data_IF_284662054538
#
_entry.id   IF_284662054538
#
_cell.length_a   1.000
_cell.length_b   1.000
_cell.length_c   1.000
_cell.angle_alpha   90.00
_cell.angle_beta   90.00
_cell.angle_gamma   90.00
#
_symmetry.space_group_name_H-M   'P 1'
#
loop_
_entity.id
_entity.type
_entity.pdbx_description
1 polymer ?
#
# COMPACT_ATOMS: atom_id res chain seq x y z
N UNK A 1 16.90 -6.48 -26.88
CA UNK A 1 16.38 -7.65 -25.70
C UNK A 1 15.04 -7.84 -25.48
N UNK A 2 14.50 -8.69 -25.44
CA UNK A 2 13.08 -9.03 -25.45
C UNK A 2 12.42 -7.78 -23.60
N UNK A 3 11.45 -7.45 -24.20
CA UNK A 3 10.46 -6.35 -23.12
C UNK A 3 10.19 -7.68 -21.86
N UNK A 4 10.26 -6.70 -21.03
CA UNK A 4 9.74 -7.31 -19.49
C UNK A 4 8.15 -8.03 -19.93
N UNK A 5 7.88 -9.08 -19.17
CA UNK A 5 6.15 -9.67 -19.29
C UNK A 5 5.11 -8.08 -19.20
N UNK A 6 5.63 -7.85 -17.83
CA UNK A 6 4.70 -6.11 -17.25
C UNK A 6 4.64 -5.21 -18.58
N UNK A 7 5.77 -4.91 -19.17
CA UNK A 7 5.88 -3.72 -19.63
C UNK A 7 5.52 -4.21 -21.20
N UNK A 8 5.42 -5.71 -21.34
CA UNK A 8 5.15 -6.36 -22.83
C UNK A 8 3.35 -5.97 -22.46
N UNK A 9 2.50 -6.69 -21.48
CA UNK A 9 1.18 -6.20 -21.20
C UNK A 9 0.45 -4.47 -21.27
N UNK A 10 1.64 -3.66 -20.78
CA UNK A 10 1.36 -2.32 -20.72
C UNK A 10 1.05 -1.93 -21.99
N UNK A 11 2.03 -2.56 -23.07
CA UNK A 11 2.45 -1.93 -24.00
C UNK A 11 0.82 -2.10 -25.06
N UNK A 12 0.63 -3.38 -24.66
CA UNK A 12 -1.08 -3.74 -25.53
C UNK A 12 -1.65 -3.01 -24.66
N UNK A 13 -1.95 -2.68 -23.62
CA UNK A 13 -3.21 -1.91 -23.22
C UNK A 13 -2.97 -0.32 -23.64
N UNK A 14 -1.98 0.18 -23.83
CA UNK A 14 -1.68 1.70 -24.05
C UNK A 14 -1.90 1.85 -25.74
N UNK A 15 -1.34 0.41 -26.99
CA UNK A 15 -1.81 0.20 -27.96
C UNK A 15 -3.38 0.14 -28.18
N UNK A 16 -4.41 -0.81 -27.57
CA UNK A 16 -5.83 -0.87 -27.29
C UNK A 16 -6.30 -0.18 -27.27
N UNK A 17 -5.69 0.95 -26.67
CA UNK A 17 -6.66 2.27 -26.03
C UNK A 17 -6.41 3.26 -27.09
N UNK A 18 -5.53 3.19 -28.45
CA UNK A 18 -5.39 3.59 -29.24
C UNK A 18 -4.08 4.99 -29.49
N UNK A 19 -3.73 4.62 -28.43
CA UNK A 19 -2.17 5.60 -28.68
C UNK A 19 -1.25 4.78 -29.32
N UNK A 20 -0.64 5.60 -29.94
CA UNK A 20 0.62 5.69 -30.94
C UNK A 20 1.67 6.28 -30.36
N UNK A 21 2.85 5.35 -30.30
CA UNK A 21 4.35 5.65 -30.18
C UNK A 21 4.97 7.12 -29.83
N UNK A 22 4.61 7.64 -31.08
CA UNK A 22 5.38 9.00 -31.72
C UNK A 22 3.90 10.40 -30.97
N UNK A 23 2.82 10.02 -30.61
CA UNK A 23 1.82 10.70 -29.45
C UNK A 23 2.68 11.77 -28.42
N UNK A 24 2.49 12.73 -28.51
CA UNK A 24 2.62 13.58 -27.28
C UNK A 24 1.45 12.90 -25.79
N UNK A 25 2.17 12.96 -24.69
CA UNK A 25 1.91 12.78 -23.57
C UNK A 25 1.16 13.57 -23.00
N UNK A 26 -0.36 12.99 -22.94
CA UNK A 26 -1.53 13.95 -22.27
C UNK A 26 -1.67 13.88 -20.51
N UNK A 27 -1.32 14.73 -19.71
CA UNK A 27 -1.84 14.64 -18.50
C UNK A 27 -3.04 15.39 -17.84
N UNK A 28 -4.13 14.26 -18.26
CA UNK A 28 -5.52 14.61 -17.68
C UNK A 28 -5.65 15.60 -16.60
N UNK A 29 -6.11 16.74 -16.10
CA UNK A 29 -5.92 17.38 -14.96
C UNK A 29 -7.54 16.62 -14.50
N UNK A 30 -7.59 15.59 -13.09
CA UNK A 30 -9.01 15.00 -13.35
C UNK A 30 -9.87 16.17 -12.10
N UNK A 31 -8.68 17.09 -11.36
CA UNK A 31 -9.23 17.26 -10.18
C UNK A 31 -8.43 18.41 -9.72
N UNK A 32 -9.22 20.03 -9.28
CA UNK A 32 -7.97 20.86 -8.97
C UNK A 32 -7.78 20.52 -7.73
N UNK A 33 -6.31 21.04 -7.56
CA UNK A 33 -5.66 20.93 -6.06
C UNK A 33 -6.44 21.97 -4.98
N UNK A 34 -7.23 21.20 -4.15
CA UNK A 34 -7.94 21.29 -2.81
C UNK A 34 -9.50 21.61 -3.67
N UNK A 35 -9.83 20.97 -4.87
CA UNK A 35 -11.26 20.82 -4.79
C UNK A 35 -12.00 19.79 -3.57
N UNK A 36 -13.53 19.95 -3.03
CA UNK A 36 -14.22 19.73 -2.39
C UNK A 36 -14.55 18.65 -3.08
N UNK A 37 -14.27 17.34 -2.89
CA UNK A 37 -14.09 16.09 -4.10
C UNK A 37 -13.22 15.17 -3.98
N UNK A 38 -11.87 14.86 -3.14
CA UNK A 38 -11.37 14.46 -3.22
C UNK A 38 -11.83 13.04 -2.49
N UNK A 39 -11.71 12.10 -3.37
CA UNK A 39 -12.42 10.31 -2.30
C UNK A 39 -11.98 10.42 -1.27
N UNK A 40 -12.61 9.62 -0.40
CA UNK A 40 -12.25 9.34 1.05
C UNK A 40 -10.98 8.16 1.13
N UNK A 41 -11.09 7.48 -0.16
CA UNK A 41 -9.73 6.28 -0.24
C UNK A 41 -8.48 7.48 -0.95
N UNK A 42 -8.68 8.47 -1.51
CA UNK A 42 -7.75 9.59 -1.86
C UNK A 42 -6.85 9.48 -0.47
N UNK A 43 -8.21 10.75 0.00
CA UNK A 43 -7.40 10.94 0.99
C UNK A 43 -6.69 10.06 2.53
N UNK A 44 -7.12 8.69 2.73
CA UNK A 44 -6.70 7.65 3.43
C UNK A 44 -5.08 7.71 2.74
N UNK A 45 -5.40 7.49 1.36
CA UNK A 45 -3.76 7.18 0.73
C UNK A 45 -2.93 8.20 0.48
N UNK A 46 -3.13 9.20 0.69
CA UNK A 46 -2.13 10.50 0.94
C UNK A 46 -1.85 10.53 2.41
N UNK A 47 -2.25 9.91 3.13
CA UNK A 47 -1.85 10.44 4.50
C UNK A 47 -1.39 9.25 4.43
N UNK A 48 -1.53 7.99 4.40
CA UNK A 48 -0.16 6.72 4.20
C UNK A 48 1.30 6.93 3.64
N UNK A 49 1.55 8.07 2.42
CA UNK A 49 2.20 8.21 1.69
C UNK A 49 3.03 9.47 2.07
N UNK A 50 2.25 10.27 2.53
CA UNK A 50 2.93 11.56 2.38
C UNK A 50 4.29 11.91 3.20
N UNK A 51 4.45 10.87 4.30
CA UNK A 51 5.89 10.87 5.32
C UNK A 51 6.74 10.47 4.46
N UNK A 52 6.32 9.49 3.97
CA UNK A 52 7.45 8.04 2.87
C UNK A 52 7.95 8.66 1.75
N UNK A 53 7.29 9.36 1.33
CA UNK A 53 8.05 10.36 0.01
C UNK A 53 8.90 11.56 0.35
N UNK A 54 8.37 12.10 1.85
CA UNK A 54 9.01 12.77 2.20
C UNK A 54 10.28 12.72 2.62
N UNK A 55 10.44 11.21 3.46
CA UNK A 55 11.52 10.69 3.42
C UNK A 55 12.62 9.95 3.03
N UNK A 56 11.73 9.41 1.60
CA UNK A 56 12.47 9.24 0.51
C UNK A 56 13.14 10.08 -0.45
N UNK A 57 12.70 11.70 -0.12
CA UNK A 57 12.89 12.66 -1.37
C UNK A 57 13.97 13.42 -0.41
N UNK A 58 14.17 13.31 0.95
CA UNK A 58 15.47 13.54 1.79
C UNK A 58 16.80 13.40 1.76
N UNK A 59 16.69 11.44 1.64
CA UNK A 59 17.46 10.54 1.68
C UNK A 59 17.84 9.79 -0.10
N UNK A 60 16.85 9.88 -0.75
CA UNK A 60 17.45 9.80 -2.27
C UNK A 60 16.75 11.31 -3.50
N UNK A 61 16.35 12.24 -3.11
CA UNK A 61 15.55 13.08 -4.04
C UNK A 61 16.85 13.35 -4.95
N UNK A 62 16.76 13.91 -6.25
CA UNK A 62 18.21 14.19 -7.18
C UNK A 62 16.97 15.64 -7.53
N UNK A 63 18.09 16.03 -8.77
CA UNK A 63 17.78 17.26 -9.44
C UNK A 63 16.71 17.20 -10.88
N UNK A 64 16.44 16.45 -11.02
CA UNK A 64 15.83 16.01 -12.09
C UNK A 64 14.83 14.71 -11.77
N UNK A 65 14.04 14.60 -10.70
CA UNK A 65 13.12 13.46 -10.35
C UNK A 65 12.08 13.97 -9.56
N UNK A 66 10.59 13.19 -9.51
CA UNK A 66 9.85 13.44 -8.87
C UNK A 66 9.60 12.04 -8.46
N UNK A 67 9.18 11.83 -7.01
CA UNK A 67 8.72 10.99 -6.29
C UNK A 67 7.39 11.29 -5.80
N UNK A 68 6.36 10.36 -6.36
CA UNK A 68 4.81 10.31 -6.13
C UNK A 68 3.92 9.12 -6.19
N UNK A 69 2.77 9.34 -5.90
CA UNK A 69 1.84 8.00 -5.64
C UNK A 69 0.95 7.83 -6.30
N UNK A 70 0.47 7.69 -6.94
CA UNK A 70 -1.10 7.16 -7.85
C UNK A 70 -1.75 6.29 -7.37
N UNK A 71 -3.36 6.75 -6.62
CA UNK A 71 -4.34 5.46 -6.72
C UNK A 71 -4.05 4.50 -7.54
N UNK A 72 -5.67 3.44 -7.75
CA UNK A 72 -5.49 2.70 -8.18
C UNK A 72 -6.51 2.95 -10.08
N UNK A 73 -6.81 4.04 -9.91
CA UNK A 73 -7.18 5.04 -11.07
C UNK A 73 -6.57 5.67 -11.95
N UNK A 74 -4.84 5.76 -11.49
CA UNK A 74 -3.95 6.74 -12.21
C UNK A 74 -3.62 8.12 -11.50
N UNK A 75 -4.73 8.71 -10.55
CA UNK A 75 -4.81 9.84 -9.95
C UNK A 75 -2.99 10.18 -9.34
N UNK A 76 -2.75 10.91 -8.95
CA UNK A 76 -1.30 11.01 -8.49
C UNK A 76 -2.62 12.12 -7.69
N UNK A 77 -2.02 11.09 -6.18
CA UNK A 77 -2.49 11.90 -4.74
C UNK A 77 -1.72 12.79 -3.83
N UNK A 78 -0.17 12.59 -3.81
CA UNK A 78 0.67 13.11 -3.68
C UNK A 78 2.11 13.42 -4.31
N UNK A 79 2.80 14.21 -4.86
CA UNK A 79 4.04 14.33 -5.22
C UNK A 79 5.00 15.16 -4.66
N UNK A 80 6.50 14.98 -4.62
CA UNK A 80 7.52 15.65 -4.32
C UNK A 80 8.37 15.54 -5.75
N UNK A 81 8.27 16.72 -6.19
CA UNK A 81 9.30 17.02 -7.56
C UNK A 81 10.46 17.84 -6.61
N UNK A 82 11.92 18.02 -7.62
CA UNK A 82 13.23 18.70 -7.51
C UNK A 82 12.72 19.83 -7.70
N UNK A 83 13.30 21.24 -6.66
CA UNK A 83 13.10 22.47 -6.14
C UNK A 83 13.69 23.13 -7.87
N UNK A 84 13.28 23.53 -8.62
CA UNK A 84 13.83 24.53 -9.68
C UNK A 84 13.68 23.43 -11.36
N UNK A 85 13.11 22.19 -11.12
CA UNK A 85 13.24 20.90 -12.35
C UNK A 85 12.10 21.82 -12.86
N UNK A 86 12.13 22.14 -14.19
CA UNK A 86 11.36 22.72 -15.18
C UNK A 86 11.31 21.87 -16.89
N UNK A 87 12.05 20.57 -16.61
CA UNK A 87 11.87 19.61 -17.91
C UNK A 87 10.43 19.75 -18.13
N UNK A 88 9.74 19.46 -19.49
CA UNK A 88 8.53 19.52 -19.76
C UNK A 88 7.85 18.02 -19.04
N UNK A 89 9.00 16.71 -19.23
CA UNK A 89 8.54 15.64 -18.88
C UNK A 89 7.83 15.53 -17.59
N UNK A 90 8.75 16.38 -16.79
CA UNK A 90 8.68 16.13 -14.96
C UNK A 90 7.51 17.06 -14.17
N UNK A 91 7.44 18.61 -15.05
CA UNK A 91 6.53 19.40 -14.63
C UNK A 91 4.86 19.22 -14.65
N UNK A 92 4.44 18.15 -15.60
CA UNK A 92 3.20 17.45 -15.33
C UNK A 92 2.71 17.12 -14.32
N UNK A 93 4.18 16.23 -13.09
CA UNK A 93 3.65 15.15 -12.45
C UNK A 93 3.57 16.06 -11.25
N UNK A 94 2.05 16.37 -11.34
CA UNK A 94 1.34 16.84 -10.19
C UNK A 94 0.08 16.56 -9.38
N UNK A 95 -0.15 16.23 -8.19
CA UNK A 95 -1.51 16.00 -7.31
C UNK A 95 -2.31 16.26 -8.18
N UNK A 96 -3.78 15.43 -8.46
CA UNK A 96 -5.06 15.21 -9.28
C UNK A 96 -4.82 15.10 -10.97
N UNK A 97 -3.21 15.10 -11.42
CA UNK A 97 -3.14 14.38 -12.59
C UNK A 97 -3.23 13.01 -12.65
N UNK A 98 -3.40 12.91 -13.87
CA UNK A 98 -3.82 11.41 -14.07
C UNK A 98 -2.33 10.70 -15.23
N UNK A 99 -1.64 9.52 -14.29
CA UNK A 99 -0.55 9.01 -15.06
C UNK A 99 -1.81 7.24 -15.48
N UNK A 100 -1.76 7.69 -16.21
CA UNK A 100 -2.68 6.16 -17.30
C UNK A 100 -2.26 5.91 -18.79
N UNK A 101 -2.36 4.68 -19.09
CA UNK A 101 -1.97 4.20 -20.22
C UNK A 101 -2.71 4.79 -21.65
N UNK A 102 -3.85 4.95 -21.62
CA UNK A 102 -4.25 5.86 -22.82
C UNK A 102 -3.88 7.11 -23.02
N UNK A 103 -3.59 8.01 -21.89
CA UNK A 103 -3.01 9.11 -22.10
C UNK A 103 -1.05 9.19 -22.23
N UNK A 104 -1.05 8.51 -21.58
CA UNK A 104 0.28 8.62 -21.36
C UNK A 104 1.28 7.12 -21.88
N UNK A 105 0.87 6.45 -21.94
CA UNK A 105 1.48 5.00 -22.32
C UNK A 105 1.82 4.72 -21.18
N UNK A 106 2.50 3.50 -21.45
CA UNK A 106 3.61 2.38 -20.70
C UNK A 106 4.27 3.30 -19.30
N UNK A 107 4.32 3.42 -18.09
CA UNK A 107 4.91 3.91 -17.41
C UNK A 107 5.38 2.89 -16.24
N UNK A 108 6.20 2.92 -15.26
CA UNK A 108 5.84 1.62 -14.25
C UNK A 108 4.83 2.08 -12.84
N UNK A 109 4.30 3.28 -12.71
CA UNK A 109 3.05 2.94 -11.95
C UNK A 109 1.87 2.30 -12.55
N UNK A 110 1.82 2.62 -13.74
CA UNK A 110 1.11 1.76 -14.61
C UNK A 110 0.53 0.44 -14.42
N UNK A 111 2.07 -0.06 -14.94
CA UNK A 111 2.12 -1.73 -14.51
C UNK A 111 2.11 -2.21 -13.41
N UNK A 112 2.54 -1.64 -12.43
CA UNK A 112 2.64 -2.10 -10.78
C UNK A 112 0.84 -2.13 -10.64
N UNK A 113 -0.07 -0.68 -10.85
CA UNK A 113 -1.74 -0.94 -10.59
C UNK A 113 -2.38 -1.95 -11.15
N UNK A 114 -2.16 -2.51 -12.14
CA UNK A 114 -2.30 -3.66 -13.31
C UNK A 114 -2.11 -5.22 -12.57
N UNK A 115 -0.47 -5.05 -12.09
CA UNK A 115 -0.02 -6.48 -12.31
C UNK A 115 0.53 -6.86 -10.82
N UNK A 116 0.26 -5.88 -9.81
CA UNK A 116 0.48 -5.87 -8.76
C UNK A 116 2.17 -6.33 -8.05
N UNK A 117 3.19 -6.03 -8.90
CA UNK A 117 4.25 -6.61 -9.06
C UNK A 117 5.06 -5.50 -9.19
N UNK A 118 6.29 -4.99 -8.57
CA UNK A 118 7.08 -3.65 -8.84
C UNK A 118 7.69 -3.99 -10.33
N UNK A 119 7.79 -2.21 -10.69
CA UNK A 119 8.14 -2.90 -11.92
C UNK A 119 9.22 -1.12 -12.24
N UNK A 120 10.42 -1.74 -12.73
CA UNK A 120 10.99 -0.99 -13.20
C UNK A 120 10.76 -0.68 -15.01
N UNK A 121 10.47 0.45 -15.72
CA UNK A 121 10.69 1.18 -16.74
C UNK A 121 11.56 2.45 -17.36
N UNK A 122 12.11 1.53 -18.28
CA UNK A 122 13.86 2.64 -19.04
C UNK A 122 13.26 2.94 -19.88
N UNK A 123 13.78 4.22 -20.86
CA UNK A 123 13.71 4.49 -22.05
C UNK A 123 12.91 4.43 -22.98
N UNK A 124 13.38 3.62 -23.93
CA UNK A 124 12.67 2.96 -25.03
C UNK A 124 11.78 1.62 -24.52
N UNK A 125 11.62 1.33 -23.52
CA UNK A 125 10.22 0.55 -22.73
C UNK A 125 9.34 1.19 -22.20
N UNK A 126 9.52 2.85 -21.86
CA UNK A 126 7.83 3.69 -22.21
C UNK A 126 7.41 3.21 -23.54
N UNK A 127 6.11 3.61 -23.62
CA UNK A 127 5.28 3.05 -25.02
C UNK A 127 5.68 4.52 -25.58
N UNK A 128 5.76 6.04 -25.20
CA UNK A 128 5.62 6.74 -25.76
C UNK A 128 7.29 7.27 -26.33
N UNK A 129 7.22 7.59 -27.66
CA UNK A 129 8.80 8.05 -27.57
C UNK A 129 9.56 8.90 -27.02
N UNK A 130 8.70 10.04 -26.66
CA UNK A 130 9.61 10.98 -25.89
C UNK A 130 10.20 11.06 -24.54
N UNK A 131 9.71 9.35 -24.10
CA UNK A 131 9.68 9.16 -22.51
C UNK A 131 11.10 8.70 -22.61
N UNK A 132 11.76 8.44 -23.92
CA UNK A 132 13.12 7.75 -24.23
C UNK A 132 14.25 8.05 -23.57
N UNK A 133 14.47 9.28 -22.08
CA UNK A 133 15.37 9.68 -21.73
C UNK A 133 14.79 9.57 -20.46
N UNK A 134 13.41 9.15 -19.73
CA UNK A 134 12.81 9.02 -18.54
C UNK A 134 13.20 7.31 -18.12
N UNK A 135 13.42 7.29 -16.74
CA UNK A 135 13.33 6.10 -16.08
C UNK A 135 12.30 6.18 -14.75
N UNK A 136 11.90 5.31 -14.58
CA UNK A 136 10.94 4.95 -13.36
C UNK A 136 11.07 3.78 -12.97
N UNK A 137 10.76 3.82 -11.28
CA UNK A 137 10.73 2.57 -10.79
C UNK A 137 9.34 2.44 -9.91
N UNK A 138 8.20 1.67 -9.60
CA UNK A 138 7.15 1.75 -8.95
C UNK A 138 7.19 0.29 -8.47
N UNK A 139 6.60 0.71 -6.98
CA UNK A 139 6.34 -0.35 -6.10
C UNK A 139 4.75 -0.47 -5.51
N UNK A 140 4.00 -1.63 -5.19
CA UNK A 140 2.89 -1.68 -5.00
C UNK A 140 2.31 -0.94 -3.54
N UNK A 141 1.35 -0.70 -3.33
CA UNK A 141 0.81 -0.07 -1.94
C UNK A 141 -0.80 -1.29 -2.17
N UNK A 142 -0.63 -2.11 -0.89
CA UNK A 142 -1.48 -3.44 -0.73
C UNK A 142 -2.45 -2.62 0.32
N UNK A 143 -3.27 -3.36 0.53
CA UNK A 143 -5.18 -2.91 1.11
C UNK A 143 -4.75 -4.16 2.19
N UNK A 144 -5.98 -4.39 2.36
CA UNK A 144 -6.53 -5.49 3.35
C UNK A 144 -6.52 -6.31 3.41
N UNK A 145 -7.12 -6.76 1.37
CA UNK A 145 -7.32 -8.25 1.23
C UNK A 145 -6.34 -8.53 -0.22
N UNK A 146 -4.64 -7.61 -0.04
CA UNK A 146 -3.99 -7.73 -0.78
C UNK A 146 -4.49 -7.26 -2.58
N UNK A 147 -5.46 -6.58 -2.22
CA UNK A 147 -5.89 -5.83 -3.19
C UNK A 147 -4.71 -4.18 -3.73
N UNK A 148 -4.41 -4.19 -5.07
CA UNK A 148 -3.50 -2.75 -5.08
C UNK A 148 -4.42 -1.74 -4.85
N UNK A 149 -4.15 -0.68 -3.67
CA UNK A 149 -4.83 0.70 -3.55
C UNK A 149 -4.00 1.81 -4.13
N UNK A 150 -2.49 1.60 -4.89
CA UNK A 150 -1.90 2.32 -5.46
C UNK A 150 -0.55 2.23 -5.76
N UNK A 151 0.80 2.80 -6.34
CA UNK A 151 1.71 2.68 -6.32
C UNK A 151 2.34 3.74 -6.09
N UNK A 152 3.81 3.36 -5.37
CA UNK A 152 4.30 4.38 -5.57
C UNK A 152 6.01 3.99 -5.90
N UNK A 153 5.79 6.09 -6.65
CA UNK A 153 6.80 5.55 -8.13
C UNK A 153 7.76 6.70 -7.63
N UNK A 154 9.41 6.33 -8.36
CA UNK A 154 10.08 7.79 -8.56
C UNK A 154 10.15 7.52 -10.30
N UNK A 155 10.09 9.01 -10.55
CA UNK A 155 10.17 9.01 -11.97
C UNK A 155 11.31 10.02 -12.21
N UNK A 156 12.35 10.08 -13.42
CA UNK A 156 13.22 11.07 -13.79
C UNK A 156 13.84 10.81 -14.65
N UNK A 157 14.82 11.46 -15.27
CA UNK A 157 15.31 11.84 -16.30
C UNK A 157 17.22 11.56 -16.45
N UNK A 158 17.70 10.78 -17.14
CA UNK A 158 18.97 10.76 -17.50
C UNK A 158 19.25 9.11 -17.30
N UNK A 159 20.79 9.25 -16.73
CA UNK A 159 21.03 7.71 -16.59
C UNK A 159 21.45 7.33 -15.07
N UNK A 160 20.15 7.77 -13.75
CA UNK A 160 20.16 7.48 -12.81
C UNK A 160 19.64 6.07 -12.55
N UNK A 161 20.53 5.26 -12.09
CA UNK A 161 20.18 3.61 -11.72
C UNK A 161 18.98 3.52 -10.81
N UNK A 162 17.75 3.70 -11.11
CA UNK A 162 16.77 3.89 -9.76
C UNK A 162 16.68 2.30 -9.35
N UNK A 163 17.03 1.27 -9.85
CA UNK A 163 17.17 -0.20 -9.31
C UNK A 163 17.67 0.07 -8.09
N UNK A 164 18.86 0.79 -7.88
CA UNK A 164 19.56 1.19 -6.62
C UNK A 164 18.87 1.57 -5.61
N UNK A 165 17.53 1.91 -6.15
CA UNK A 165 16.20 2.47 -4.61
C UNK A 165 15.49 1.06 -4.11
N UNK A 166 15.18 0.34 -5.11
CA UNK A 166 14.39 -0.59 -5.09
C UNK A 166 13.91 -0.69 -3.62
N UNK A 167 15.06 -1.41 -2.71
CA UNK A 167 14.47 -1.92 -0.93
C UNK A 167 14.10 -0.63 -0.77
N UNK A 168 14.51 0.16 -0.52
CA UNK A 168 14.27 1.57 -0.29
C UNK A 168 12.89 1.90 -0.12
N UNK A 169 12.47 1.61 -1.76
CA UNK A 169 10.81 2.08 -2.10
C UNK A 169 9.64 0.81 -1.16
N UNK A 170 10.39 -0.67 -1.41
CA UNK A 170 9.83 -1.86 -0.88
C UNK A 170 9.29 -1.35 0.65
N UNK A 171 10.70 -1.20 1.27
CA UNK A 171 10.53 -0.75 2.96
C UNK A 171 9.42 0.63 3.31
N UNK A 172 9.62 1.60 2.07
CA UNK A 172 8.34 2.91 2.54
C UNK A 172 6.93 2.73 1.97
N UNK A 173 7.10 1.01 0.79
CA UNK A 173 5.69 0.75 0.18
C UNK A 173 5.10 0.22 1.69
N UNK A 174 5.86 -0.78 2.80
CA UNK A 174 5.51 -1.44 3.24
C UNK A 174 5.06 -0.33 5.18
N UNK A 175 5.97 0.08 5.09
CA UNK A 175 5.79 1.36 6.27
C UNK A 175 4.02 2.47 5.84
N UNK A 176 4.01 2.70 4.65
CA UNK A 176 2.88 3.09 4.16
C UNK A 176 1.55 2.35 4.27
N UNK A 177 1.80 1.18 3.80
CA UNK A 177 0.66 -0.18 4.44
C UNK A 177 0.16 0.01 5.65
N UNK A 178 1.69 -0.32 6.50
CA UNK A 178 1.29 -0.51 8.43
C UNK A 178 0.56 0.91 8.87
N UNK A 179 0.43 2.10 8.24
CA UNK A 179 -0.88 3.31 8.65
C UNK A 179 -1.70 2.87 8.63
N UNK A 180 -1.79 1.93 7.06
CA UNK A 180 -3.50 1.61 6.82
C UNK A 180 -4.12 0.68 7.34
N UNK A 181 -2.97 0.17 8.15
CA UNK A 181 -3.82 -0.59 9.79
C UNK A 181 -4.07 -0.09 10.88
N UNK A 182 -3.25 1.15 11.22
CA UNK A 182 -2.82 1.80 12.12
C UNK A 182 -3.95 2.83 12.21
N UNK A 183 -5.00 3.08 11.29
CA UNK A 183 -6.43 3.73 10.93
C UNK A 183 -7.06 2.90 11.13
N UNK A 184 -7.47 1.69 11.69
CA UNK A 184 -8.44 0.99 12.13
C UNK A 184 -8.76 1.08 13.32
N UNK A 185 -9.88 1.00 13.47
CA UNK A 185 -10.31 1.63 15.28
C UNK A 185 -10.96 -0.13 15.64
N UNK A 186 -11.24 0.31 16.86
CA UNK A 186 -11.92 -0.71 17.18
C UNK A 186 -11.03 -2.24 17.41
N UNK A 187 -9.38 -2.14 17.33
CA UNK A 187 -8.71 -2.86 17.11
C UNK A 187 -7.52 -3.39 17.86
N UNK A 188 -7.30 -4.51 18.82
CA UNK A 188 -5.56 -4.52 18.83
C UNK A 188 -5.28 -4.60 17.61
N UNK A 189 -3.66 -3.93 17.58
CA UNK A 189 -2.77 -4.07 16.05
C UNK A 189 -1.38 -5.22 16.92
N UNK A 190 -1.50 -6.08 16.34
CA UNK A 190 -0.16 -7.20 17.03
C UNK A 190 1.05 -7.12 15.73
N UNK A 191 1.97 -6.76 15.69
CA UNK A 191 3.21 -7.00 15.14
C UNK A 191 3.73 -8.80 15.21
N UNK A 192 3.95 -8.92 14.20
CA UNK A 192 4.41 -10.65 13.94
C UNK A 192 5.70 -10.36 13.17
N UNK A 193 7.24 -11.49 13.50
CA UNK A 193 7.83 -11.71 13.01
C UNK A 193 9.02 -12.26 13.62
N UNK A 194 9.40 -13.26 12.34
CA UNK A 194 10.73 -14.54 12.76
C UNK A 194 11.70 -14.52 13.82
N UNK A 195 12.02 -13.24 13.32
CA UNK A 195 13.14 -12.45 13.80
C UNK A 195 13.01 -11.03 14.78
N UNK A 196 12.79 -11.35 16.22
CA UNK A 196 12.83 -9.98 16.96
C UNK A 196 13.47 -8.83 16.89
N UNK A 197 14.62 -8.49 16.31
CA UNK A 197 15.07 -6.93 15.87
C UNK A 197 14.26 -6.40 15.33
N UNK A 198 14.00 -7.34 13.53
CA UNK A 198 13.05 -6.57 12.82
C UNK A 198 11.04 -6.24 13.30
N UNK A 199 10.73 -6.75 14.34
CA UNK A 199 9.44 -6.31 15.20
C UNK A 199 8.85 -4.84 15.02
N UNK A 200 10.07 -4.15 15.01
CA UNK A 200 10.38 -2.28 15.34
C UNK A 200 10.21 -1.71 13.91
N UNK A 201 10.67 -2.70 12.72
CA UNK A 201 10.29 -2.50 10.77
C UNK A 201 9.37 -2.48 10.72
N UNK A 202 9.02 -1.72 9.22
CA UNK A 202 8.23 -1.73 8.22
C UNK A 202 8.19 -3.07 7.56
N UNK A 203 9.44 -4.27 8.25
CA UNK A 203 8.98 -5.84 7.56
C UNK A 203 8.36 -6.58 8.48
N UNK A 204 7.72 -6.52 9.81
CA UNK A 204 7.18 -6.99 10.73
C UNK A 204 5.20 -6.61 9.71
N UNK A 205 5.30 -8.12 9.85
CA UNK A 205 3.53 -8.08 9.73
C UNK A 205 2.74 -7.74 10.74
N UNK A 206 1.35 -7.18 10.33
CA UNK A 206 0.30 -6.54 11.49
C UNK A 206 -1.01 -7.76 10.73
N UNK A 207 -1.37 -8.16 12.51
CA UNK A 207 -2.89 -8.42 12.96
C UNK A 207 -3.36 -7.20 13.35
N UNK A 208 -4.62 -6.86 12.75
CA UNK A 208 -5.82 -6.71 13.21
C UNK A 208 -6.63 -7.44 13.93
N UNK A 209 -6.99 -7.15 15.17
CA UNK A 209 -7.75 -7.88 16.11
C UNK A 209 -8.98 -7.06 16.58
N UNK A 210 -10.15 -7.44 16.54
CA UNK A 210 -11.25 -6.91 17.37
C UNK A 210 -11.33 -7.02 18.94
N UNK A 211 -11.87 -6.65 19.58
CA UNK A 211 -12.62 -6.37 20.84
C UNK A 211 -13.04 -7.99 21.31
N UNK A 212 -13.53 -8.70 20.40
CA UNK A 212 -14.18 -10.15 20.60
C UNK A 212 -12.92 -11.32 20.32
N UNK A 213 -11.91 -10.76 20.25
CA UNK A 213 -10.79 -11.50 19.61
C UNK A 213 -10.77 -12.07 18.13
N UNK A 214 -11.35 -11.66 17.38
CA UNK A 214 -11.62 -12.02 15.89
C UNK A 214 -10.92 -11.05 15.19
N UNK A 215 -10.03 -11.80 13.93
CA UNK A 215 -8.73 -11.57 13.36
C UNK A 215 -10.01 -10.62 12.67
N UNK A 216 -9.72 -9.01 12.35
CA UNK A 216 -10.33 -8.44 11.13
C UNK A 216 -9.44 -8.15 9.93
N UNK A 217 -8.08 -8.01 9.89
CA UNK A 217 -7.31 -8.00 8.86
C UNK A 217 -5.84 -8.31 9.26
N UNK A 218 -5.18 -8.69 8.15
CA UNK A 218 -3.84 -9.54 8.62
C UNK A 218 -2.65 -8.68 7.09
N UNK A 219 -1.87 -8.03 7.14
CA UNK A 219 -1.03 -7.64 6.19
C UNK A 219 -0.35 -8.93 5.41
N UNK A 220 -0.10 -8.54 4.01
CA UNK A 220 0.69 -9.62 3.37
C UNK A 220 1.38 -10.14 3.91
N UNK A 221 2.90 -9.13 4.81
CA UNK A 221 3.91 -9.99 5.60
C UNK A 221 3.60 -11.15 6.77
N UNK A 222 2.29 -10.62 7.35
CA UNK A 222 1.69 -11.04 8.86
C UNK A 222 1.11 -12.35 7.60
N UNK A 223 0.20 -12.44 6.76
CA UNK A 223 -0.26 -13.85 5.69
C UNK A 223 0.88 -14.57 5.80
N UNK A 224 1.40 -14.09 5.09
CA UNK A 224 2.80 -15.27 4.90
C UNK A 224 3.23 -15.67 6.15
N UNK A 225 3.74 -15.08 6.90
CA UNK A 225 4.48 -15.45 8.57
C UNK A 225 3.53 -16.56 9.24
N UNK A 226 2.19 -16.78 9.09
CA UNK A 226 1.03 -17.33 9.24
C UNK A 226 0.18 -18.44 8.85
N UNK A 227 0.72 -18.34 7.43
CA UNK A 227 -0.18 -19.61 6.69
C UNK A 227 -1.44 -19.19 6.39
N UNK A 228 -1.65 -17.61 6.28
CA UNK A 228 -2.95 -17.42 6.07
C UNK A 228 -2.86 -17.31 4.44
N UNK A 229 -4.40 -17.04 3.84
CA UNK A 229 -4.04 -16.99 2.56
C UNK A 229 -4.10 -16.04 1.93
N UNK A 230 -2.90 -15.30 0.59
CA UNK A 230 -2.24 -14.63 0.31
C UNK A 230 -3.43 -13.37 0.18
N UNK A 231 -4.29 -13.66 -0.54
CA UNK A 231 -5.32 -12.53 -1.08
C UNK A 231 -7.06 -12.87 -0.31
N UNK A 232 -7.57 -11.86 -1.07
CA UNK A 232 -9.12 -11.98 -0.86
C UNK A 232 -9.51 -11.17 0.74
N UNK A 233 -10.38 -11.88 0.87
CA UNK A 233 -10.84 -11.64 2.42
C UNK A 233 -10.85 -12.83 3.22
N UNK A 234 -9.86 -12.13 4.31
CA UNK A 234 -10.24 -13.60 5.41
C UNK A 234 -10.94 -14.41 5.78
N UNK A 235 -10.64 -15.76 5.93
CA UNK A 235 -12.48 -16.56 6.44
C UNK A 235 -12.24 -16.11 8.35
N UNK A 236 -13.32 -16.28 8.80
CA UNK A 236 -13.68 -16.01 9.98
C UNK A 236 -12.57 -16.66 11.01
N UNK A 237 -11.17 -16.13 11.61
CA UNK A 237 -10.99 -16.51 12.30
C UNK A 237 -10.33 -15.88 13.58
N UNK A 238 -10.64 -17.06 14.73
CA UNK A 238 -9.89 -16.02 16.10
C UNK A 238 -8.53 -16.11 16.42
N UNK A 239 -8.44 -15.10 17.21
CA UNK A 239 -6.85 -14.60 17.77
C UNK A 239 -5.98 -16.16 18.04
N UNK A 240 -7.00 -16.88 18.91
CA UNK A 240 -6.60 -17.88 19.83
C UNK A 240 -6.38 -19.30 18.52
N UNK A 241 -7.43 -18.71 17.50
CA UNK A 241 -6.87 -20.19 16.64
C UNK A 241 -6.02 -19.72 15.72
N UNK A 242 -5.65 -18.45 15.44
CA UNK A 242 -4.47 -18.30 14.63
C UNK A 242 -2.96 -18.48 15.29
N UNK A 243 -3.31 -17.85 17.15
CA UNK A 243 -1.71 -18.52 17.94
C UNK A 243 -2.30 -20.03 18.55
N UNK A 244 -2.70 -20.73 17.85
CA UNK A 244 -3.04 -22.23 19.21
C UNK A 244 -2.31 -22.52 19.47
N UNK A 245 -1.19 -22.57 18.96
CA UNK A 245 0.18 -23.17 19.86
C UNK A 245 0.56 -22.36 21.14
N UNK A 246 0.27 -21.54 21.13
CA UNK A 246 0.37 -20.23 23.07
C UNK A 246 0.05 -20.59 23.95
N UNK A 247 0.82 -21.02 24.88
CA UNK A 247 -0.01 -21.09 26.38
C UNK A 247 -0.87 -20.17 26.59
N UNK A 248 -1.49 -20.67 27.64
CA UNK A 248 -2.71 -19.90 28.09
C UNK A 248 -2.23 -18.52 29.00
N UNK A 249 -1.39 -18.43 29.33
CA UNK A 249 -0.32 -17.66 29.64
C UNK A 249 -0.13 -16.14 28.67
N UNK A 250 0.62 -16.73 27.37
CA UNK A 250 0.51 -16.64 26.39
C UNK A 250 -0.57 -16.22 25.65
N UNK A 251 -1.82 -16.51 25.38
CA UNK A 251 -3.24 -16.00 24.73
C UNK A 251 -3.46 -14.89 25.54
N UNK A 252 -3.67 -14.67 26.89
CA UNK A 252 -4.17 -13.69 27.61
C UNK A 252 -3.01 -12.68 27.48
N UNK A 253 -1.84 -12.70 27.31
CA UNK A 253 -1.06 -11.48 27.21
C UNK A 253 -0.90 -10.72 25.06
N UNK A 254 -1.35 -11.70 24.46
CA UNK A 254 -1.25 -11.50 22.97
C UNK A 254 -1.94 -9.95 23.08
N UNK A 255 -3.15 -9.80 23.47
CA UNK A 255 -4.56 -8.33 23.43
C UNK A 255 -3.64 -7.40 24.39
N UNK A 256 -2.75 -7.40 25.33
CA UNK A 256 -2.12 -6.33 26.26
C UNK A 256 -0.78 -5.85 25.90
N UNK A 257 -1.06 -4.63 25.69
CA UNK A 257 0.34 -3.65 25.14
C UNK A 257 2.10 -4.27 26.40
N UNK A 258 2.50 -4.56 25.31
CA UNK A 258 3.58 -5.35 26.10
C UNK A 258 4.81 -4.63 25.48
N UNK A 259 6.20 -4.08 26.00
CA UNK A 259 7.19 -3.92 25.88
C UNK A 259 8.05 -5.07 24.79
N UNK A 260 8.01 -6.07 25.78
CA UNK A 260 8.78 -7.62 25.44
C UNK A 260 7.92 -8.38 24.28
N UNK A 261 8.60 -8.93 23.42
CA UNK A 261 8.26 -9.87 22.85
C UNK A 261 7.56 -10.79 23.11
N UNK A 262 6.69 -11.60 22.79
CA UNK A 262 6.19 -12.98 23.07
C UNK A 262 6.64 -13.97 22.24
N UNK A 263 7.80 -14.70 22.21
CA UNK A 263 7.83 -16.08 21.74
C UNK A 263 6.95 -17.04 21.47
N UNK A 264 6.24 -17.51 20.27
CA UNK A 264 5.06 -18.02 20.10
C UNK A 264 5.61 -19.18 19.53
N UNK A 265 5.64 -20.48 19.49
CA UNK A 265 5.84 -22.20 19.05
C UNK A 265 4.70 -21.87 17.93
N UNK A 266 5.19 -22.33 16.99
CA UNK A 266 4.09 -23.47 15.76
C UNK A 266 4.49 -24.55 16.01
N UNK A 267 3.70 -25.09 15.23
CA UNK A 267 3.30 -27.02 15.30
C UNK A 267 4.16 -27.33 14.26
N UNK A 268 4.67 -26.53 13.43
CA UNK A 268 5.89 -27.21 11.57
C UNK A 268 6.90 -26.80 12.96
N UNK A 269 7.33 -26.51 14.23
CA UNK A 269 8.77 -26.57 15.23
C UNK A 269 9.24 -25.13 14.66
N UNK A 270 8.89 -24.20 14.28
CA UNK A 270 9.01 -22.47 13.67
C UNK A 270 8.52 -21.92 14.91
N UNK A 271 8.81 -20.69 14.61
CA UNK A 271 8.18 -19.76 16.00
C UNK A 271 8.49 -18.52 15.26
N UNK A 272 7.49 -17.57 15.90
CA UNK A 272 6.95 -16.32 15.39
C UNK A 272 6.90 -14.91 16.63
N UNK A 273 7.71 -14.40 16.88
CA UNK A 273 7.76 -13.36 17.71
C UNK A 273 6.41 -12.31 17.52
N UNK A 274 5.58 -12.16 18.28
CA UNK A 274 4.53 -11.39 18.41
C UNK A 274 4.37 -10.22 19.76
N UNK A 275 4.17 -8.90 19.29
CA UNK A 275 3.72 -7.76 20.21
C UNK A 275 2.71 -6.74 20.11
N UNK A 276 1.72 -6.93 20.87
CA UNK A 276 0.96 -5.89 20.53
C UNK A 276 1.69 -4.57 20.47
N UNK A 277 1.35 -4.02 19.61
CA UNK A 277 1.79 -2.75 19.57
C UNK A 277 1.01 -1.54 19.99
N UNK A 278 -0.92 -2.03 19.82
CA UNK A 278 -1.66 -0.81 20.18
C UNK A 278 -2.86 -1.40 20.85
N UNK A 279 -3.49 -1.18 21.87
CA UNK A 279 -5.00 -1.86 22.23
C UNK A 279 -5.85 -0.87 20.93
N UNK A 280 -7.22 -0.94 21.21
CA UNK A 280 -8.06 -0.09 20.37
C UNK A 280 -7.89 1.33 20.54
N UNK A 281 -8.29 2.39 20.04
CA UNK A 281 -8.05 3.52 19.83
C UNK A 281 -9.64 3.94 20.50
N UNK A 282 -9.39 4.67 21.97
CA UNK A 282 -10.68 5.37 22.23
C UNK A 282 -11.32 6.31 21.54
N UNK A 283 -12.47 6.13 21.64
CA UNK A 283 -13.66 7.44 20.97
C UNK A 283 -13.64 8.54 21.78
N UNK A 284 -13.19 8.48 22.69
CA UNK A 284 -13.36 9.75 23.38
C UNK A 284 -12.20 10.55 23.52
N UNK A 285 -10.58 9.78 23.28
CA UNK A 285 -9.91 10.38 22.80
C UNK A 285 -9.48 10.91 21.86
N UNK A 286 -9.74 10.78 20.35
CA UNK A 286 -9.60 10.97 19.45
C UNK A 286 -10.28 12.35 18.91
N UNK A 287 -11.85 13.01 19.61
CA UNK A 287 -12.42 14.19 19.67
C UNK A 287 -11.47 15.48 20.03
N UNK A 288 -10.16 15.39 20.50
CA UNK A 288 -9.27 16.73 21.22
C UNK A 288 -8.14 16.50 20.00
N UNK A 289 -8.34 15.91 18.66
CA UNK A 289 -7.57 16.10 17.40
C UNK A 289 -8.35 16.07 16.39
N UNK A 290 -8.86 17.27 15.92
CA UNK A 290 -9.87 17.48 14.75
C UNK A 290 -8.79 17.48 13.43
N UNK A 291 -8.69 16.07 12.94
CA UNK A 291 -7.83 16.08 11.56
C UNK A 291 -7.54 14.36 11.87
N UNK A 292 -7.77 13.47 12.46
CA UNK A 292 -6.91 12.42 13.35
C UNK A 292 -7.81 10.79 12.96
N UNK A 293 -8.24 10.13 11.62
CA UNK A 293 -8.71 8.69 12.08
C UNK A 293 -9.94 8.67 12.50
N UNK A 294 -10.89 9.44 11.61
CA UNK A 294 -11.90 8.89 11.25
C UNK A 294 -11.85 8.19 9.83
N UNK A 295 -12.42 7.05 10.18
CA UNK A 295 -13.36 6.00 8.82
C UNK A 295 -12.58 5.26 7.86
N UNK A 296 -12.14 4.03 8.77
CA UNK A 296 -11.58 2.64 7.90
C UNK A 296 -12.69 1.64 8.19
N UNK A 297 -13.58 1.46 8.71
CA UNK A 297 -14.53 0.44 8.95
C UNK A 297 -15.24 0.17 8.31
N UNK A 298 -15.85 0.56 7.23
CA UNK A 298 -16.54 0.32 6.01
C UNK A 298 -15.70 -0.73 4.61
N UNK A 299 -14.40 -0.98 5.25
CA UNK A 299 -13.48 -1.99 3.99
C UNK A 299 -13.83 -3.61 4.53
N UNK A 300 -14.16 -3.70 5.95
CA UNK A 300 -14.58 -5.25 5.82
C UNK A 300 -15.69 -5.25 6.36
N UNK A 301 -16.18 -5.67 5.39
CA UNK A 301 -17.77 -6.08 6.03
C UNK A 301 -18.05 -7.20 7.01
N UNK A 302 -18.08 -6.47 8.22
CA UNK A 302 -18.50 -7.95 9.11
C UNK A 302 -19.53 -9.01 8.50
N UNK A 303 -19.37 -9.67 8.19
CA UNK A 303 -20.24 -10.68 8.69
C UNK A 303 -21.54 -10.79 9.59
N UNK A 304 -22.53 -9.90 9.14
CA UNK A 304 -23.49 -9.53 10.21
C UNK A 304 -24.65 -11.23 10.60
N UNK A 305 -24.13 -11.21 11.03
CA UNK A 305 -25.11 -12.57 11.78
C UNK A 305 -26.61 -12.54 11.60
N UNK A 306 -27.28 -13.27 10.86
CA UNK A 306 -29.08 -12.84 10.48
C UNK A 306 -29.43 -13.65 11.75
N UNK A 307 -29.99 -12.92 13.04
CA UNK A 307 -31.13 -13.63 13.81
C UNK A 307 -32.37 -14.09 12.77
N UNK A 308 -32.57 -15.06 12.89
CA UNK A 308 -33.49 -16.39 12.25
C UNK A 308 -34.88 -15.14 12.70
N UNK A 309 -35.62 -16.18 10.97
CA UNK A 309 -37.10 -16.17 11.01
C UNK A 309 -37.62 -17.24 9.88
N UNK A 310 -37.43 -18.67 10.51
CA UNK A 310 -38.60 -19.76 9.45
C UNK A 310 -39.91 -19.67 10.25
N UNK A 311 -40.62 -20.06 9.21
CA UNK A 311 -42.17 -20.33 9.56
C UNK A 311 -43.46 -19.10 8.91
N UNK A 312 -44.08 -19.35 7.82
CA UNK A 312 -45.46 -20.15 7.92
C UNK A 312 -45.58 -20.72 6.44
N UNK A 313 -45.97 -21.66 6.02
CA UNK A 313 -46.88 -22.56 5.05
C UNK A 313 -48.17 -21.37 4.72
N UNK A 314 -47.99 -21.35 3.77
CA UNK A 314 -49.43 -21.43 2.71
C UNK A 314 -49.43 -20.71 1.15
#
# INVERSE_FOLDING_TARGET
TALPGTVARSWARSRDAGLRPWQTAYYEMQRDPGSVGESRADRRLHRCVVHEIEQLWAAFGGTNSTIFCVNPGGTIVHARRSPHCDDALLTPIVAGRRVVEPNIGTTAPSCVIHDGVETFVVGAQHYLDEFSRVFCLAVPLVGFDGEVIGALDITGIGQRNAMQLREQFRHASLSAEQRIYAMLRDCHLLHVQYDPRWLGTPLAGVVAIDEAGRVRAASRLARQMLDLTPDGPLAPLDCRQLFADATPAQQRRLMQPARTPQRIARSDGSHVWVRCLRAPLDRAAARRQPGAFEDADELCPTARTDPHASLHEQ
#
